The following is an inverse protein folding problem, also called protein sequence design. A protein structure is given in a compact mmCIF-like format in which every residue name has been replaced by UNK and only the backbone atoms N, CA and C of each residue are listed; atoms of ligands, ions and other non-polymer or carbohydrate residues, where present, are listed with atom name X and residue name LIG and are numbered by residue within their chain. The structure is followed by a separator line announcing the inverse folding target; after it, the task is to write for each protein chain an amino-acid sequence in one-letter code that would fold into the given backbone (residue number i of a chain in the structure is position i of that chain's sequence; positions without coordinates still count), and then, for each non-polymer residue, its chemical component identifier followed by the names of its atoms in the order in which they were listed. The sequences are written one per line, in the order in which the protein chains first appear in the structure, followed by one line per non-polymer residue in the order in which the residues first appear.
data_IF_285728091429
#
_entry.id   IF_285728091429
#
_cell.length_a   1.000
_cell.length_b   1.000
_cell.length_c   1.000
_cell.angle_alpha   90.00
_cell.angle_beta   90.00
_cell.angle_gamma   90.00
#
_symmetry.space_group_name_H-M   'P 1'
#
loop_
_entity.id
_entity.type
_entity.pdbx_description
1 polymer ?
#
# COMPACT_ATOMS: atom_id res chain seq x y z
N UNK A 1 -0.27 10.00 -4.01
CA UNK A 1 -0.22 8.43 -3.64
C UNK A 1 -0.09 7.21 -4.04
N UNK A 2 0.91 6.31 -3.80
CA UNK A 2 1.37 5.42 -4.76
C UNK A 2 1.57 4.11 -3.23
N UNK A 3 1.51 2.54 -3.98
CA UNK A 3 1.27 1.73 -2.79
C UNK A 3 2.10 0.66 -3.45
N UNK A 4 3.11 0.16 -2.39
CA UNK A 4 3.87 -1.17 -2.53
C UNK A 4 5.38 -0.78 -2.74
N UNK A 5 6.14 -1.27 -3.90
CA UNK A 5 6.20 -3.16 -4.03
C UNK A 5 5.35 -3.42 -2.87
N UNK A 6 4.26 -4.42 -2.70
CA UNK A 6 3.51 -5.25 -1.52
C UNK A 6 2.52 -5.85 -2.23
N UNK A 7 2.60 -6.77 -1.05
CA UNK A 7 1.38 -8.24 -1.49
C UNK A 7 -0.39 -7.82 -0.97
N UNK A 8 -0.96 -7.62 -2.29
CA UNK A 8 -2.01 -7.07 -2.26
C UNK A 8 -3.12 -8.35 -1.60
N UNK A 9 -3.37 -8.92 -0.31
CA UNK A 9 -4.67 -9.73 -0.07
C UNK A 9 -5.61 -9.57 -0.83
N UNK A 10 -6.23 -8.93 -0.82
CA UNK A 10 -7.58 -8.94 -1.70
C UNK A 10 -7.62 -9.20 -3.36
N UNK A 11 -6.40 -9.00 -3.62
CA UNK A 11 -6.19 -8.88 -5.37
C UNK A 11 -5.21 -10.35 -4.92
N UNK A 12 -5.33 -10.85 -4.55
CA UNK A 12 -4.19 -12.55 -4.08
C UNK A 12 -5.19 -13.58 -4.46
N UNK A 13 -6.61 -13.19 -3.26
CA UNK A 13 -8.04 -13.37 -3.26
C UNK A 13 -8.65 -13.73 -4.43
N UNK A 14 -8.77 -12.82 -5.16
CA UNK A 14 -9.38 -12.44 -6.76
C UNK A 14 -8.41 -13.68 -7.57
N UNK A 15 -7.56 -13.57 -7.99
CA UNK A 15 -6.41 -14.40 -8.30
C UNK A 15 -6.86 -16.06 -8.01
N UNK A 16 -6.79 -16.25 -6.51
CA UNK A 16 -7.30 -17.65 -6.42
C UNK A 16 -8.77 -18.47 -6.71
N UNK A 17 -9.64 -17.29 -7.26
CA UNK A 17 -10.87 -16.99 -7.62
C UNK A 17 -11.23 -17.65 -8.97
N UNK A 18 -10.34 -17.57 -9.54
CA UNK A 18 -9.75 -18.12 -10.72
C UNK A 18 -10.09 -19.07 -11.29
N UNK A 19 -11.07 -19.73 -12.25
CA UNK A 19 -10.61 -21.39 -12.73
C UNK A 19 -9.25 -21.86 -13.29
N UNK A 20 -9.14 -23.08 -12.49
CA UNK A 20 -8.03 -23.52 -13.33
C UNK A 20 -6.51 -23.15 -12.03
N UNK A 21 -6.85 -21.99 -11.53
CA UNK A 21 -5.38 -21.23 -10.24
C UNK A 21 -5.83 -22.29 -9.15
N UNK A 22 -4.40 -22.85 -8.50
CA UNK A 22 -4.12 -23.32 -7.78
C UNK A 22 -4.31 -22.96 -6.58
N UNK A 23 -2.94 -21.87 -6.61
CA UNK A 23 -2.88 -20.83 -5.69
C UNK A 23 -2.33 -19.44 -6.31
N UNK A 24 -2.27 -18.15 -5.98
CA UNK A 24 -1.28 -17.02 -6.41
C UNK A 24 -1.33 -15.83 -5.42
N UNK A 25 -0.29 -14.65 -5.51
CA UNK A 25 0.00 -13.84 -5.16
C UNK A 25 -0.02 -12.75 -5.93
N UNK A 26 -0.37 -11.75 -5.58
CA UNK A 26 -0.25 -10.35 -6.70
C UNK A 26 -0.01 -9.34 -5.89
N UNK A 27 1.60 -8.81 -6.57
CA UNK A 27 1.86 -7.52 -5.77
C UNK A 27 1.42 -5.85 -6.62
N UNK A 28 1.33 -5.32 -5.77
CA UNK A 28 0.95 -4.19 -6.55
C UNK A 28 2.12 -3.14 -5.93
N UNK A 29 3.09 -2.49 -7.48
CA UNK A 29 3.77 -2.13 -7.89
C UNK A 29 4.05 -0.65 -8.55
N UNK A 30 4.42 0.25 -7.45
CA UNK A 30 4.57 1.77 -8.29
C UNK A 30 5.36 1.98 -9.40
N UNK A 31 4.89 2.76 -10.40
CA UNK A 31 5.76 3.01 -11.53
C UNK A 31 6.63 3.99 -10.93
N UNK A 32 7.94 4.11 -11.23
CA UNK A 32 9.07 4.54 -10.72
C UNK A 32 8.83 6.02 -11.63
N UNK A 33 8.74 6.06 -12.78
CA UNK A 33 9.17 6.98 -13.92
C UNK A 33 7.54 7.76 -13.42
N UNK A 34 6.43 7.60 -12.31
CA UNK A 34 5.76 8.59 -12.54
C UNK A 34 5.76 8.81 -11.27
N UNK A 35 6.25 8.13 -10.59
CA UNK A 35 6.47 8.99 -9.05
C UNK A 35 8.13 9.71 -8.94
N UNK A 36 9.06 9.71 -9.74
CA UNK A 36 9.72 10.95 -10.59
C UNK A 36 9.47 11.93 -11.00
N UNK A 37 8.43 11.93 -11.83
CA UNK A 37 7.69 13.17 -12.29
C UNK A 37 7.09 13.95 -11.18
N UNK A 38 6.70 13.17 -10.55
CA UNK A 38 6.25 13.98 -8.98
C UNK A 38 7.22 14.48 -8.33
N UNK A 39 8.20 13.85 -7.57
CA UNK A 39 9.22 14.32 -7.09
C UNK A 39 10.25 15.41 -8.07
N UNK A 40 9.73 15.18 -9.30
CA UNK A 40 10.42 16.39 -10.20
C UNK A 40 9.61 17.78 -9.71
N UNK A 41 8.37 17.72 -9.29
CA UNK A 41 7.54 18.76 -9.20
C UNK A 41 7.17 18.78 -10.46
N UNK A 42 6.62 17.70 -11.50
CA UNK A 42 5.64 18.44 -12.90
C UNK A 42 4.39 18.56 -12.55
N UNK A 43 3.84 17.74 -11.65
CA UNK A 43 2.46 17.58 -11.14
C UNK A 43 1.86 17.12 -12.35
N UNK A 44 2.01 15.81 -12.92
CA UNK A 44 1.11 15.22 -13.82
C UNK A 44 -0.21 15.04 -12.98
N UNK A 45 -0.75 15.13 -14.36
CA UNK A 45 -2.30 14.15 -14.12
C UNK A 45 -2.31 12.63 -14.43
N UNK A 46 -2.49 11.65 -13.86
CA UNK A 46 -2.04 10.40 -14.06
C UNK A 46 -3.07 9.58 -13.50
N UNK A 47 -3.39 8.52 -14.99
CA UNK A 47 -4.11 7.87 -14.76
C UNK A 47 -4.14 6.44 -13.60
N UNK A 48 -4.92 5.52 -13.32
CA UNK A 48 -4.61 4.41 -12.55
C UNK A 48 -3.93 3.30 -12.84
N UNK A 49 -3.68 3.26 -14.30
CA UNK A 49 -2.63 2.39 -15.11
C UNK A 49 -1.79 2.71 -14.96
N UNK A 50 -1.12 4.49 -15.06
CA UNK A 50 -0.26 5.08 -15.05
C UNK A 50 0.92 5.20 -13.75
N UNK A 51 0.03 5.01 -12.60
CA UNK A 51 0.43 4.68 -10.98
C UNK A 51 1.13 3.49 -10.76
N UNK A 52 0.35 2.58 -11.34
CA UNK A 52 0.88 1.07 -10.65
C UNK A 52 0.79 -0.05 -12.12
N UNK A 53 1.51 -1.17 -11.73
CA UNK A 53 1.47 -2.02 -11.93
C UNK A 53 1.27 -2.93 -11.28
N UNK A 54 0.36 -4.25 -11.98
CA UNK A 54 0.09 -5.18 -11.16
C UNK A 54 0.86 -6.57 -11.83
N UNK A 55 1.47 -7.44 -10.89
CA UNK A 55 2.44 -8.52 -10.79
C UNK A 55 1.63 -9.81 -9.94
N UNK A 56 1.31 -10.58 -10.97
CA UNK A 56 0.89 -11.73 -10.51
C UNK A 56 1.94 -12.73 -10.43
N UNK A 57 1.90 -13.70 -9.66
CA UNK A 57 2.59 -14.95 -9.58
C UNK A 57 1.55 -16.06 -9.07
N UNK A 58 1.82 -17.23 -9.94
CA UNK A 58 0.00 -18.01 -10.21
C UNK A 58 0.87 -19.36 -10.35
N UNK A 59 -0.36 -20.27 -9.80
CA UNK A 59 0.24 -21.65 -9.47
C UNK A 59 -0.88 -22.36 -10.44
N UNK A 60 -0.46 -22.79 -11.20
CA UNK A 60 -1.97 -23.70 -12.38
C UNK A 60 -2.06 -25.11 -12.07
N UNK A 61 -3.33 -25.38 -11.69
CA UNK A 61 -3.43 -26.85 -11.48
C UNK A 61 -2.95 -27.82 -13.06
N UNK A 62 -2.65 -28.45 -12.84
CA UNK A 62 -2.38 -29.48 -13.89
C UNK A 62 -3.65 -29.71 -14.94
N UNK A 63 -3.18 -29.39 -16.15
CA UNK A 63 -4.03 -29.34 -17.54
C UNK A 63 -4.83 -28.45 -17.53
N UNK A 64 -4.91 -27.34 -16.39
CA UNK A 64 -5.41 -25.90 -16.34
C UNK A 64 -4.91 -24.95 -18.17
N UNK A 65 -5.68 -24.78 -18.65
CA UNK A 65 -4.98 -23.60 -19.30
C UNK A 65 -4.98 -22.22 -19.39
N UNK A 66 -3.52 -21.79 -19.09
CA UNK A 66 -2.78 -20.92 -18.82
C UNK A 66 -3.14 -19.43 -19.57
N UNK A 67 -3.46 -19.85 -20.83
CA UNK A 67 -3.44 -18.51 -21.50
C UNK A 67 -5.35 -17.64 -21.26
N UNK A 68 -6.23 -19.02 -21.23
CA UNK A 68 -7.53 -18.80 -20.22
C UNK A 68 -7.29 -18.21 -19.05
N UNK A 69 -6.65 -18.53 -18.19
CA UNK A 69 -6.14 -18.07 -16.97
C UNK A 69 -5.55 -17.22 -16.66
N UNK A 70 -4.43 -16.01 -17.40
CA UNK A 70 -3.78 -15.09 -18.23
C UNK A 70 -4.76 -13.86 -18.45
N UNK A 71 -5.57 -14.40 -19.62
CA UNK A 71 -6.63 -13.81 -19.88
C UNK A 71 -7.80 -13.34 -18.81
N UNK A 72 -8.52 -14.20 -18.11
CA UNK A 72 -9.59 -14.10 -16.84
C UNK A 72 -8.74 -13.10 -15.48
N UNK A 73 -7.62 -13.60 -15.70
CA UNK A 73 -6.99 -12.32 -14.69
C UNK A 73 -7.06 -10.93 -15.44
N UNK A 74 -6.10 -10.80 -16.37
CA UNK A 74 -6.30 -9.17 -16.94
C UNK A 74 -7.18 -8.90 -17.43
N UNK A 75 -8.52 -9.77 -17.45
CA UNK A 75 -9.76 -8.93 -17.73
C UNK A 75 -11.18 -8.34 -16.71
N UNK A 76 -10.47 -9.29 -15.24
CA UNK A 76 -11.36 -8.83 -14.35
C UNK A 76 -11.62 -7.88 -13.76
N UNK A 77 -13.05 -7.36 -13.84
CA UNK A 77 -13.15 -6.32 -13.74
C UNK A 77 -13.03 -5.75 -11.90
N UNK A 78 -12.80 -4.24 -11.86
CA UNK A 78 -12.33 -3.25 -10.54
C UNK A 78 -11.18 -4.02 -9.58
N UNK A 79 -10.21 -4.95 -10.40
CA UNK A 79 -9.33 -5.80 -9.69
C UNK A 79 -8.19 -5.39 -10.67
N UNK A 80 -8.13 -6.07 -12.26
CA UNK A 80 -6.90 -5.70 -12.97
C UNK A 80 -7.30 -5.45 -14.39
N UNK A 81 -8.14 -4.72 -14.82
CA UNK A 81 -9.09 -4.36 -16.14
C UNK A 81 -8.34 -2.88 -16.29
N UNK A 82 -8.58 -2.30 -15.50
CA UNK A 82 -7.95 -1.00 -15.29
C UNK A 82 -6.00 -0.61 -15.49
N UNK A 83 -5.38 -1.76 -15.12
CA UNK A 83 -4.08 -1.72 -14.56
C UNK A 83 -3.47 -2.56 -15.71
N UNK A 84 -1.86 -2.02 -16.05
CA UNK A 84 -0.86 -3.23 -16.91
C UNK A 84 -0.76 -4.22 -15.46
N UNK A 85 -0.96 -5.22 -16.07
CA UNK A 85 -1.13 -6.81 -15.51
C UNK A 85 0.02 -7.83 -16.17
N UNK A 86 0.54 -7.88 -15.06
CA UNK A 86 1.80 -9.11 -15.42
C UNK A 86 1.57 -10.28 -15.25
N UNK A 87 1.32 -11.48 -15.62
CA UNK A 87 1.17 -12.66 -15.00
C UNK A 87 1.97 -13.87 -15.39
N UNK A 88 2.92 -14.27 -14.33
CA UNK A 88 3.60 -15.10 -14.02
C UNK A 88 3.29 -16.36 -13.72
N UNK A 89 3.67 -18.12 -14.56
CA UNK A 89 3.22 -19.12 -13.91
C UNK A 89 4.74 -19.56 -13.66
N UNK A 90 4.18 -20.04 -12.27
CA UNK A 90 5.30 -20.64 -11.37
C UNK A 90 4.78 -21.66 -10.40
N UNK A 91 5.94 -22.70 -10.17
CA UNK A 91 5.66 -23.76 -9.17
C UNK A 91 5.19 -23.52 -7.93
N UNK A 92 4.54 -24.31 -6.64
CA UNK A 92 4.42 -23.83 -5.62
C UNK A 92 5.39 -24.14 -4.24
N UNK A 93 7.06 -24.44 -4.66
CA UNK A 93 7.74 -24.59 -4.22
C UNK A 93 8.38 -23.03 -4.51
N UNK A 94 8.30 -22.67 -5.88
CA UNK A 94 8.63 -21.33 -5.56
C UNK A 94 7.82 -20.18 -5.21
N UNK A 95 6.63 -20.21 -5.25
CA UNK A 95 5.56 -19.62 -4.84
C UNK A 95 5.93 -19.21 -2.84
N UNK A 96 6.24 -20.52 -2.56
CA UNK A 96 6.39 -20.72 -0.78
C UNK A 96 7.83 -20.15 -0.39
N UNK A 97 8.81 -20.29 -1.41
CA UNK A 97 9.86 -19.99 -1.17
C UNK A 97 10.18 -18.45 -1.19
N UNK A 98 9.84 -18.20 -2.67
CA UNK A 98 10.01 -16.43 -2.90
C UNK A 98 9.45 -15.50 -2.73
N UNK A 99 7.84 -15.90 -2.71
CA UNK A 99 6.81 -15.32 -2.15
C UNK A 99 5.88 -15.60 -0.59
N UNK A 100 6.28 -16.32 0.04
CA UNK A 100 5.80 -16.25 1.79
C UNK A 100 5.51 -14.95 2.21
N UNK A 101 6.11 -14.41 1.91
CA UNK A 101 6.13 -12.59 3.10
C UNK A 101 4.54 -11.95 2.63
N UNK A 102 4.53 -10.97 3.40
CA UNK A 102 3.40 -9.93 3.06
C UNK A 102 3.79 -8.68 3.07
N UNK A 103 4.61 -8.27 2.68
CA UNK A 103 5.62 -7.28 2.41
C UNK A 103 4.72 -6.10 1.98
N UNK A 104 4.69 -4.46 2.32
CA UNK A 104 4.21 -3.32 1.66
C UNK A 104 4.77 -2.65 1.80
N UNK A 105 4.74 -1.70 1.16
CA UNK A 105 4.94 -0.04 1.53
C UNK A 105 3.98 0.97 0.72
N UNK A 106 4.73 2.43 0.29
CA UNK A 106 3.91 2.97 -0.74
C UNK A 106 4.93 4.85 0.17
N UNK A 107 3.70 5.74 -0.78
CA UNK A 107 4.51 6.99 -0.88
C UNK A 107 3.26 7.35 -1.20
N UNK A 108 3.19 8.51 -0.14
CA UNK A 108 2.14 9.66 0.07
C UNK A 108 3.14 11.09 -0.19
N UNK A 109 2.38 11.51 -1.67
CA UNK A 109 3.60 12.82 -2.10
C UNK A 109 2.75 14.17 -2.29
N UNK A 110 3.05 15.06 -1.50
CA UNK A 110 2.70 16.23 -2.71
C UNK A 110 3.64 17.66 -2.30
N UNK A 111 3.46 17.65 -4.19
CA UNK A 111 4.23 19.08 -4.67
C UNK A 111 2.94 20.23 -4.46
N UNK A 112 3.87 21.22 -4.52
CA UNK A 112 3.17 22.77 -4.34
C UNK A 112 4.20 23.64 -4.93
N UNK A 113 3.41 24.86 -4.96
CA UNK A 113 4.40 25.99 -5.70
C UNK A 113 3.90 27.32 -4.36
N UNK A 114 4.85 28.37 -4.20
CA UNK A 114 4.28 29.45 -3.96
C UNK A 114 5.43 30.46 -4.69
N UNK A 115 5.19 31.61 -4.64
CA UNK A 115 5.42 32.88 -4.92
C UNK A 115 4.79 33.40 -6.15
N UNK A 116 4.96 34.66 -5.93
CA UNK A 116 3.51 35.59 -7.32
C UNK A 116 3.73 34.85 -8.33
N UNK A 117 4.58 34.38 -8.82
CA UNK A 117 4.62 33.43 -10.26
C UNK A 117 4.37 32.21 -9.98
N UNK A 118 4.73 31.39 -9.22
CA UNK A 118 4.56 29.79 -8.97
C UNK A 118 6.58 29.33 -9.04
N UNK A 119 7.42 30.49 -8.68
CA UNK A 119 8.81 30.00 -9.06
C UNK A 119 9.17 29.00 -7.89
N UNK A 120 8.71 28.98 -6.64
CA UNK A 120 9.11 28.08 -5.82
C UNK A 120 8.59 26.66 -5.51
N UNK A 121 8.94 25.63 -6.02
CA UNK A 121 8.71 24.53 -5.67
C UNK A 121 8.48 23.15 -4.51
N UNK A 122 8.09 23.49 -3.90
CA UNK A 122 8.20 22.12 -2.85
C UNK A 122 7.37 20.96 -2.76
N UNK A 123 8.17 19.82 -2.02
CA UNK A 123 7.55 18.35 -1.93
C UNK A 123 7.99 18.21 -0.69
N UNK A 124 6.86 17.39 -0.24
CA UNK A 124 6.77 16.71 0.97
C UNK A 124 6.43 15.65 0.55
N UNK A 125 7.43 14.08 0.97
CA UNK A 125 7.44 12.91 0.78
C UNK A 125 7.27 11.98 2.20
N UNK A 126 5.97 11.13 2.16
CA UNK A 126 6.44 10.20 3.55
C UNK A 126 6.51 8.77 3.09
N UNK A 127 7.19 7.70 3.34
CA UNK A 127 7.30 6.44 3.19
C UNK A 127 6.89 5.25 3.90
N UNK A 128 6.70 4.64 3.30
CA UNK A 128 6.69 3.11 4.35
C UNK A 128 7.36 2.04 3.33
N UNK A 129 8.18 1.35 3.91
CA UNK A 129 8.69 0.01 3.74
C UNK A 129 8.92 -1.22 4.65
N UNK A 130 7.56 -1.89 4.60
CA UNK A 130 7.24 -2.90 5.44
C UNK A 130 7.85 -4.58 5.03
N UNK A 131 8.52 -5.00 6.01
CA UNK A 131 8.60 -6.34 5.62
C UNK A 131 7.48 -7.37 5.95
N UNK A 132 6.68 -7.15 6.73
CA UNK A 132 5.47 -7.38 7.41
C UNK A 132 4.67 -6.19 7.76
N UNK A 133 3.35 -6.19 6.19
CA UNK A 133 2.58 -5.28 6.28
C UNK A 133 1.17 -5.98 7.56
N UNK A 134 1.18 -7.17 8.06
CA UNK A 134 -0.08 -7.27 9.21
C UNK A 134 0.50 -7.06 10.78
N UNK A 135 1.77 -6.72 10.81
CA UNK A 135 2.76 -5.98 11.80
C UNK A 135 2.49 -5.04 11.86
N UNK A 136 2.95 -4.70 11.06
CA UNK A 136 3.02 -2.82 11.30
C UNK A 136 1.56 -2.27 11.35
N UNK A 137 0.67 -2.68 11.16
CA UNK A 137 -0.78 -2.44 10.85
C UNK A 137 -1.03 -2.54 12.55
N UNK A 138 -0.69 -3.62 12.94
CA UNK A 138 -1.14 -4.10 14.52
C UNK A 138 -0.28 -3.22 15.19
N UNK A 139 1.01 -2.62 15.38
CA UNK A 139 1.96 -1.87 15.92
C UNK A 139 0.66 -0.27 15.92
N UNK A 140 0.95 -0.06 15.00
CA UNK A 140 -0.44 1.39 13.88
C UNK A 140 -1.98 1.13 15.69
N UNK A 141 -2.31 -0.23 15.34
CA UNK A 141 -3.20 -0.54 16.41
C UNK A 141 -3.17 -0.63 17.70
N UNK A 142 -2.15 -0.60 18.16
CA UNK A 142 -1.96 -0.97 19.62
C UNK A 142 -1.24 0.59 19.62
N UNK A 143 -0.77 1.70 18.97
CA UNK A 143 -0.42 2.66 19.24
C UNK A 143 -2.14 3.98 19.51
N UNK A 144 -2.59 3.14 18.62
CA UNK A 144 -3.74 3.80 18.69
C UNK A 144 -4.63 3.81 20.00
N UNK A 145 -4.80 2.34 20.36
CA UNK A 145 -5.11 1.64 21.45
C UNK A 145 -5.08 2.85 22.64
N UNK A 146 -3.85 3.14 22.49
CA UNK A 146 -3.11 3.84 24.02
C UNK A 146 -4.41 5.51 23.77
N UNK A 147 -3.91 5.91 22.90
CA UNK A 147 -4.98 6.97 22.45
C UNK A 147 -6.16 6.91 22.95
N UNK A 148 -7.26 5.95 22.16
CA UNK A 148 -8.12 5.70 22.96
C UNK A 148 -8.70 5.76 24.39
N UNK A 149 -7.66 4.80 25.15
CA UNK A 149 -7.53 4.94 26.55
C UNK A 149 -7.59 6.18 27.33
N UNK A 150 -6.68 7.40 26.83
CA UNK A 150 -6.80 9.04 27.06
C UNK A 150 -7.92 9.22 27.13
N UNK A 151 -8.52 9.62 25.72
CA UNK A 151 -10.21 10.11 25.45
C UNK A 151 -10.98 8.99 26.21
N UNK A 152 -11.03 8.29 26.72
CA UNK A 152 -11.47 7.67 27.59
C UNK A 152 -11.65 8.03 29.00
N UNK A 153 -10.30 8.18 29.46
CA UNK A 153 -10.12 8.85 30.64
C UNK A 153 -10.74 10.41 30.84
N UNK A 154 -10.95 11.12 29.78
CA UNK A 154 -11.30 12.33 29.83
C UNK A 154 -12.75 12.99 29.60
N UNK A 155 -13.17 11.65 29.47
CA UNK A 155 -14.42 11.77 28.86
C UNK A 155 -15.16 11.95 27.33
N UNK A 156 -14.33 11.74 26.68
CA UNK A 156 -14.47 12.22 25.52
C UNK A 156 -14.62 10.83 24.35
N UNK A 157 -16.21 10.71 23.93
CA UNK A 157 -16.73 9.52 23.92
C UNK A 157 -17.15 9.88 21.86
N UNK A 158 -17.52 8.64 21.42
CA UNK A 158 -18.11 8.98 20.18
C UNK A 158 -16.77 8.34 19.43
N UNK A 159 -17.28 8.06 17.90
CA UNK A 159 -16.33 7.63 16.78
C UNK A 159 -15.20 8.60 16.29
N UNK A 160 -14.03 8.02 16.20
CA UNK A 160 -12.97 9.34 16.02
C UNK A 160 -12.04 8.35 14.62
N UNK A 161 -11.58 9.33 14.04
CA UNK A 161 -10.32 8.58 12.97
C UNK A 161 -9.09 9.29 13.22
N UNK A 162 -8.21 9.21 12.23
CA UNK A 162 -6.96 9.24 13.06
C UNK A 162 -6.44 10.75 12.74
N UNK A 163 -7.61 11.58 11.75
CA UNK A 163 -7.57 13.03 11.91
C UNK A 163 -8.03 13.84 13.36
N UNK A 164 -8.26 12.81 14.59
CA UNK A 164 -9.28 13.40 15.64
C UNK A 164 -7.95 13.12 16.45
N UNK A 165 -6.69 12.56 16.53
CA UNK A 165 -5.83 11.96 17.07
C UNK A 165 -4.56 12.98 17.69
N UNK A 166 -4.38 13.44 17.90
CA UNK A 166 -3.04 13.84 18.18
C UNK A 166 -2.01 13.23 18.59
N UNK A 167 -0.89 13.28 17.73
CA UNK A 167 -0.02 12.59 18.19
C UNK A 167 0.99 12.35 19.22
N UNK A 168 0.75 12.66 19.84
CA UNK A 168 1.32 12.90 21.91
C UNK A 168 0.33 11.79 22.36
N UNK A 169 -0.86 11.57 21.77
CA UNK A 169 -1.62 10.70 22.45
C UNK A 169 -1.24 9.31 22.48
N UNK A 170 -0.53 8.91 21.41
CA UNK A 170 0.29 8.14 20.84
C UNK A 170 1.09 7.13 21.14
N UNK A 171 1.98 8.06 22.04
CA UNK A 171 3.28 8.20 22.85
C UNK A 171 2.96 7.40 24.17
N UNK A 172 3.89 6.82 25.05
CA UNK A 172 3.76 6.05 25.86
C UNK A 172 4.26 7.52 26.76
N UNK A 173 5.38 8.41 26.35
CA UNK A 173 5.28 9.46 27.24
C UNK A 173 4.89 10.68 27.94
N UNK A 174 4.96 11.03 28.90
CA UNK A 174 4.53 12.27 29.36
C UNK A 174 4.95 13.57 28.68
N UNK A 175 3.60 14.51 28.27
CA UNK A 175 4.01 15.54 27.21
C UNK A 175 5.00 16.50 27.73
N UNK A 176 6.02 16.62 29.18
CA UNK A 176 7.21 16.83 29.49
C UNK A 176 8.54 15.98 28.94
N UNK A 177 8.49 14.71 28.57
CA UNK A 177 9.25 14.02 27.99
C UNK A 177 9.00 14.25 26.33
N UNK A 178 8.34 14.25 25.60
CA UNK A 178 7.61 14.62 24.37
C UNK A 178 8.49 16.10 24.33
N UNK A 179 8.48 16.92 25.48
CA UNK A 179 8.43 18.18 24.92
C UNK A 179 10.21 18.45 24.76
N UNK A 180 10.89 17.38 25.92
CA UNK A 180 12.79 17.86 26.14
C UNK A 180 13.37 16.99 25.22
N UNK A 181 12.57 15.68 24.26
CA UNK A 181 13.38 14.67 23.60
C UNK A 181 13.04 14.68 22.56
N UNK A 182 11.60 15.33 21.49
CA UNK A 182 10.91 15.08 20.35
C UNK A 182 10.48 16.05 19.71
N UNK A 183 11.22 17.71 20.32
CA UNK A 183 10.57 18.74 19.83
C UNK A 183 11.70 20.16 19.62
#
# INVERSE_FOLDING_TARGET
TFWGKGVSQGHSDAIRRVEGVQDGKQYTVPIEAAMEAVRRGEQPELTTRQKHLRECYVVAKEGADRAKIEHDIKTMPNYFDEYDTVVHFISQEELDRDHAGIPHGGFVMRSGVTGAEGEHKHLIEYSLKLDSNPEFTTNVLVAFARAVARFAAEKSYGCKTVFDVPPAYLSPLSGEEIRAHLL
#
